data_IF_927432061855
#
_entry.id   IF_927432061855
#
_cell.length_a   1.000
_cell.length_b   1.000
_cell.length_c   1.000
_cell.angle_alpha   90.00
_cell.angle_beta   90.00
_cell.angle_gamma   90.00
#
_symmetry.space_group_name_H-M   'P 1'
#
loop_
_entity.id
_entity.type
_entity.pdbx_description
1 polymer ?
#
# COMPACT_ATOMS: atom_id res chain seq x y z
N UNK A 1 -5.55 -9.43 7.19
CA UNK A 1 -6.67 -9.08 8.56
C UNK A 1 -7.13 -10.64 8.25
N UNK A 2 -7.43 -11.22 9.51
CA UNK A 2 -8.54 -12.43 9.02
C UNK A 2 -9.20 -12.43 10.60
N UNK A 3 -10.69 -11.32 10.12
CA UNK A 3 -12.01 -11.73 10.83
C UNK A 3 -12.70 -12.78 10.47
N UNK A 4 -13.02 -13.16 9.55
CA UNK A 4 -13.78 -14.51 9.04
C UNK A 4 -13.33 -16.20 9.60
N UNK A 5 -12.22 -15.59 10.32
CA UNK A 5 -11.30 -17.15 10.83
C UNK A 5 -11.67 -17.51 11.82
N UNK A 6 -12.67 -16.77 12.99
CA UNK A 6 -13.02 -16.64 14.29
C UNK A 6 -14.26 -17.26 13.93
N UNK A 7 -14.78 -17.58 13.10
CA UNK A 7 -16.67 -17.98 13.16
C UNK A 7 -16.37 -18.77 12.50
N UNK A 8 -16.88 -20.37 13.10
CA UNK A 8 -17.11 -21.82 12.75
C UNK A 8 -18.14 -21.91 12.23
N UNK A 9 -19.65 -21.32 12.19
CA UNK A 9 -20.71 -21.53 11.26
C UNK A 9 -20.65 -21.41 10.05
N UNK A 10 -20.62 -22.56 9.48
CA UNK A 10 -20.70 -21.98 7.57
C UNK A 10 -22.04 -21.09 7.41
N UNK A 11 -23.34 -20.90 8.16
CA UNK A 11 -24.39 -20.36 7.22
C UNK A 11 -24.20 -18.69 7.76
N UNK A 12 -23.01 -18.62 9.05
CA UNK A 12 -23.31 -17.16 9.25
C UNK A 12 -21.90 -16.89 8.02
N UNK A 13 -20.85 -17.81 7.85
CA UNK A 13 -19.52 -17.60 6.63
C UNK A 13 -20.69 -17.11 5.74
N UNK A 14 -21.40 -18.04 5.25
CA UNK A 14 -22.29 -17.81 4.00
C UNK A 14 -23.12 -16.45 3.49
N UNK A 15 -23.59 -15.88 4.72
CA UNK A 15 -24.16 -14.53 5.20
C UNK A 15 -23.09 -13.74 4.68
N UNK A 16 -22.03 -13.69 5.36
CA UNK A 16 -21.33 -12.85 5.40
C UNK A 16 -20.60 -12.77 3.74
N UNK A 17 -20.29 -13.42 3.55
CA UNK A 17 -19.51 -13.70 1.94
C UNK A 17 -20.41 -13.26 1.27
N UNK A 18 -21.92 -13.69 1.59
CA UNK A 18 -22.69 -13.31 0.52
C UNK A 18 -22.93 -11.30 0.46
N UNK A 19 -22.86 -11.08 1.12
CA UNK A 19 -23.07 -9.44 2.05
C UNK A 19 -22.03 -9.01 1.08
N UNK A 20 -20.81 -9.50 1.22
CA UNK A 20 -19.34 -8.66 0.89
C UNK A 20 -19.44 -8.92 -0.50
N UNK A 21 -19.98 -9.35 -1.35
CA UNK A 21 -20.29 -10.33 -2.83
C UNK A 21 -18.84 -11.03 -2.95
N UNK A 22 -18.46 -11.96 -2.09
CA UNK A 22 -17.15 -12.14 -2.07
C UNK A 22 -17.19 -14.11 -2.16
N UNK A 23 -18.79 -14.14 -2.10
CA UNK A 23 -19.09 -15.82 -2.40
C UNK A 23 -19.13 -16.06 -3.82
N UNK A 24 -19.61 -15.23 -5.14
CA UNK A 24 -19.16 -15.42 -6.13
C UNK A 24 -18.41 -15.40 -7.03
N UNK A 25 -17.06 -14.81 -6.18
CA UNK A 25 -16.06 -14.28 -6.59
C UNK A 25 -15.38 -15.43 -7.72
N UNK A 26 -15.52 -14.42 -9.04
CA UNK A 26 -14.76 -15.72 -10.17
C UNK A 26 -12.99 -15.58 -9.36
N UNK A 27 -12.28 -16.72 -9.68
CA UNK A 27 -10.84 -16.85 -9.13
C UNK A 27 -10.52 -15.71 -9.87
N UNK A 28 -9.38 -14.86 -9.82
CA UNK A 28 -8.61 -14.41 -10.40
C UNK A 28 -7.75 -15.09 -10.95
N UNK A 29 -7.90 -14.54 -12.95
CA UNK A 29 -7.30 -15.34 -13.83
C UNK A 29 -5.95 -15.22 -13.22
N UNK A 30 -5.05 -16.68 -12.96
CA UNK A 30 -3.41 -16.97 -13.01
C UNK A 30 -2.90 -15.70 -13.49
N UNK A 31 -1.75 -14.85 -12.87
CA UNK A 31 -0.92 -13.97 -13.88
C UNK A 31 -0.35 -14.46 -14.43
N UNK A 32 -0.48 -14.03 -15.63
CA UNK A 32 -0.04 -14.49 -16.74
C UNK A 32 1.79 -14.77 -17.02
N UNK A 33 2.15 -15.84 -17.26
CA UNK A 33 3.39 -16.05 -16.97
C UNK A 33 4.36 -15.41 -17.80
N UNK A 34 3.46 -15.26 -19.07
CA UNK A 34 4.25 -14.88 -20.13
C UNK A 34 4.32 -13.38 -21.10
N UNK A 35 3.41 -12.70 -19.08
CA UNK A 35 3.41 -11.17 -19.55
C UNK A 35 4.53 -10.68 -19.56
N UNK A 36 5.42 -10.12 -20.35
CA UNK A 36 6.64 -9.36 -20.45
C UNK A 36 6.92 -8.98 -18.96
N UNK A 37 7.95 -8.97 -17.98
CA UNK A 37 7.88 -8.46 -16.82
C UNK A 37 7.29 -7.57 -17.14
N UNK A 38 6.44 -6.57 -15.88
CA UNK A 38 5.97 -5.55 -16.24
C UNK A 38 7.06 -4.56 -15.39
N UNK A 39 8.12 -4.42 -16.50
CA UNK A 39 8.86 -3.06 -16.34
C UNK A 39 8.05 -2.12 -16.76
N UNK A 40 7.56 -1.93 -15.51
CA UNK A 40 7.01 -0.38 -14.98
C UNK A 40 8.63 -0.13 -14.87
N UNK A 41 9.29 0.85 -16.08
CA UNK A 41 10.12 1.89 -15.47
C UNK A 41 9.02 3.02 -14.81
N UNK A 42 9.30 2.61 -13.61
CA UNK A 42 8.92 3.42 -12.98
C UNK A 42 9.08 4.87 -12.84
N UNK A 43 9.24 5.28 -13.84
CA UNK A 43 9.27 7.25 -13.68
C UNK A 43 9.18 7.50 -12.62
N UNK A 44 9.72 7.73 -11.85
CA UNK A 44 9.76 8.36 -10.33
C UNK A 44 10.01 9.62 -10.91
N UNK A 45 8.36 10.20 -11.05
CA UNK A 45 8.28 11.57 -11.34
C UNK A 45 8.75 12.54 -10.11
N UNK A 46 10.17 12.63 -10.29
CA UNK A 46 10.52 13.99 -9.33
C UNK A 46 10.40 15.32 -9.56
N UNK A 47 9.52 15.74 -10.14
CA UNK A 47 8.85 17.00 -10.84
C UNK A 47 8.13 17.58 -9.16
N UNK A 48 7.51 16.18 -8.80
CA UNK A 48 6.76 17.02 -7.54
C UNK A 48 7.66 15.89 -6.57
N UNK A 49 8.39 17.08 -5.81
CA UNK A 49 9.20 16.74 -4.17
C UNK A 49 8.31 16.14 -3.70
N UNK A 50 8.05 14.57 -3.00
CA UNK A 50 7.59 14.29 -1.49
C UNK A 50 7.73 14.97 -0.59
N UNK A 51 8.80 15.91 -0.36
CA UNK A 51 9.39 16.12 0.86
C UNK A 51 8.48 17.80 0.10
N UNK A 52 7.76 18.05 1.61
CA UNK A 52 7.07 19.68 1.54
C UNK A 52 8.76 20.93 1.31
N UNK A 53 8.04 21.75 0.58
CA UNK A 53 8.98 22.92 0.11
C UNK A 53 9.91 23.49 0.99
N UNK A 54 9.17 22.96 2.77
CA UNK A 54 9.97 23.77 3.51
C UNK A 54 10.61 22.98 4.63
N UNK A 55 12.31 23.12 4.89
CA UNK A 55 12.72 22.60 5.79
C UNK A 55 12.61 22.54 7.37
N UNK A 56 11.37 23.66 7.48
CA UNK A 56 11.12 23.85 9.22
C UNK A 56 10.40 22.63 9.49
N UNK A 57 10.36 21.66 9.25
CA UNK A 57 10.04 20.54 9.63
C UNK A 57 11.20 19.45 9.97
N UNK A 58 12.13 19.64 9.37
CA UNK A 58 13.46 18.98 10.14
C UNK A 58 13.73 19.26 11.40
N UNK A 59 14.01 18.42 12.34
CA UNK A 59 14.16 18.39 13.77
C UNK A 59 15.42 18.74 13.45
N UNK A 60 15.86 20.17 14.18
CA UNK A 60 17.38 20.59 14.20
C UNK A 60 17.81 19.69 15.75
N UNK A 61 19.24 18.80 15.42
CA UNK A 61 19.55 17.98 16.79
C UNK A 61 20.22 19.03 17.14
N UNK A 62 19.85 19.06 18.28
CA UNK A 62 21.39 19.95 19.46
C UNK A 62 22.28 19.70 19.96
N UNK A 63 23.18 18.46 19.24
CA UNK A 63 23.86 18.17 19.67
C UNK A 63 24.89 18.96 18.22
N UNK A 64 24.29 18.66 17.01
CA UNK A 64 24.88 19.43 15.94
C UNK A 64 23.84 20.15 15.47
N UNK A 65 24.04 21.66 15.83
CA UNK A 65 23.64 22.60 15.56
C UNK A 65 24.05 22.76 13.80
N UNK A 66 23.31 23.43 12.42
CA UNK A 66 23.34 23.09 11.38
C UNK A 66 24.15 24.72 11.26
N UNK A 67 25.25 24.70 11.01
CA UNK A 67 26.04 26.11 11.42
C UNK A 67 27.11 25.99 9.67
N UNK A 68 25.61 26.19 8.70
CA UNK A 68 26.06 26.42 7.58
C UNK A 68 26.89 28.05 7.34
N UNK A 69 28.17 28.00 7.16
CA UNK A 69 28.90 29.18 6.44
C UNK A 69 29.06 29.87 5.64
N UNK A 70 29.09 31.20 5.66
CA UNK A 70 28.53 32.16 4.45
C UNK A 70 29.44 31.78 3.40
#
# INVERSE_FOLDING_TARGET
>A
MKVISVIEDEDVIKKILRHLGLWDRKPRPPPKADSPPMTLEYQIDYTDSQLPASDKWLYVDPVYPETSTT
#
